data_IF_597510256072
#
_entry.id   IF_597510256072
#
_cell.length_a   1.000
_cell.length_b   1.000
_cell.length_c   1.000
_cell.angle_alpha   90.00
_cell.angle_beta   90.00
_cell.angle_gamma   90.00
#
_symmetry.space_group_name_H-M   'P 1'
#
loop_
_entity.id
_entity.type
_entity.pdbx_description
1 polymer ?
#
# COMPACT_ATOMS: atom_id res chain seq x y z
N UNK A 1 -21.86 -7.42 16.52
CA UNK A 1 -21.60 -6.17 15.17
C UNK A 1 -20.12 -6.56 15.02
N UNK A 2 -19.22 -7.43 13.80
CA UNK A 2 -18.33 -6.60 13.82
C UNK A 2 -18.10 -5.70 12.79
N UNK A 3 -17.14 -5.21 13.33
CA UNK A 3 -16.46 -3.66 13.06
C UNK A 3 -15.43 -4.58 11.98
N UNK A 4 -15.38 -5.03 11.02
CA UNK A 4 -14.95 -5.20 9.76
C UNK A 4 -14.26 -3.74 9.30
N UNK A 5 -13.24 -3.41 9.70
CA UNK A 5 -12.58 -2.22 9.17
C UNK A 5 -11.63 -3.14 7.38
N UNK A 6 -12.55 -2.61 6.60
CA UNK A 6 -11.72 -2.79 5.28
C UNK A 6 -10.56 -1.45 5.14
N UNK A 7 -9.31 -2.63 4.87
CA UNK A 7 -7.82 -1.38 4.42
C UNK A 7 -7.76 -1.74 3.23
N UNK A 8 -8.51 -0.98 2.21
CA UNK A 8 -7.55 -0.43 0.63
C UNK A 8 -6.52 0.29 0.86
N UNK A 9 -5.35 0.14 0.29
CA UNK A 9 -4.28 0.38 -0.16
C UNK A 9 -4.47 1.03 -1.66
N UNK A 10 -4.21 1.95 -1.61
CA UNK A 10 -5.03 2.71 -3.11
C UNK A 10 -3.96 2.95 -3.95
N UNK A 11 -2.51 3.01 -3.28
CA UNK A 11 -1.19 3.82 -4.09
C UNK A 11 0.08 2.53 -2.93
N UNK A 12 0.19 2.27 -4.31
CA UNK A 12 1.69 1.49 -3.71
C UNK A 12 2.71 2.26 -4.38
N UNK A 13 4.00 2.77 -3.53
CA UNK A 13 5.36 3.58 -3.94
C UNK A 13 6.16 2.28 -3.54
N UNK A 14 7.14 2.13 -4.99
CA UNK A 14 8.13 1.25 -5.57
C UNK A 14 9.54 1.69 -5.07
N UNK A 15 10.04 1.45 -4.27
CA UNK A 15 11.65 2.54 -4.28
C UNK A 15 12.57 1.32 -4.74
N UNK A 16 13.81 1.33 -5.38
CA UNK A 16 14.65 0.84 -5.36
C UNK A 16 16.01 1.04 -4.81
N UNK A 17 16.53 0.60 -4.24
CA UNK A 17 17.96 1.22 -3.23
C UNK A 17 19.15 -0.24 -3.45
N UNK A 18 20.38 0.75 -3.56
CA UNK A 18 21.01 -0.58 -3.27
C UNK A 18 21.60 -0.33 -1.80
N UNK A 19 22.22 -1.49 -1.47
CA UNK A 19 23.16 -1.53 -0.26
C UNK A 19 23.62 -2.36 0.11
N UNK A 20 24.66 -2.14 0.66
CA UNK A 20 26.45 -2.80 1.18
C UNK A 20 26.01 -4.54 1.43
N UNK A 21 24.51 -4.96 1.21
CA UNK A 21 24.01 -6.43 1.00
C UNK A 21 23.28 -7.14 -0.04
N UNK A 22 23.07 -5.78 -0.97
CA UNK A 22 22.60 -6.29 -2.37
C UNK A 22 21.42 -5.12 -2.75
N UNK A 23 20.82 -5.59 -3.60
CA UNK A 23 19.74 -4.79 -4.45
C UNK A 23 18.54 -4.93 -3.71
N UNK A 24 17.92 -4.55 -3.32
CA UNK A 24 16.27 -4.18 -2.79
C UNK A 24 15.53 -3.33 -3.17
N UNK A 25 14.29 -3.51 -3.03
CA UNK A 25 12.91 -2.77 -3.15
C UNK A 25 12.05 -2.97 -2.14
N UNK A 26 12.16 -1.61 -1.65
CA UNK A 26 10.58 -0.96 -0.93
C UNK A 26 9.47 -0.72 -1.63
N UNK A 27 8.21 -1.85 -1.18
CA UNK A 27 6.95 -1.65 -1.19
C UNK A 27 6.61 -0.99 -0.17
N UNK A 28 5.50 0.18 -0.23
CA UNK A 28 5.06 0.95 1.01
C UNK A 28 3.76 0.92 0.31
N UNK A 29 2.81 0.50 0.76
CA UNK A 29 1.45 0.45 0.78
C UNK A 29 0.96 1.79 1.34
N UNK A 30 0.07 3.00 0.62
CA UNK A 30 -0.29 4.06 1.05
C UNK A 30 -1.85 3.95 0.93
N UNK A 31 -2.32 5.18 2.18
CA UNK A 31 -4.00 5.15 1.75
C UNK A 31 -4.29 6.60 2.54
N UNK A 32 -5.28 6.95 2.00
CA UNK A 32 -5.95 8.21 2.34
C UNK A 32 -5.82 8.21 4.12
N UNK A 33 -5.56 9.32 4.83
CA UNK A 33 -6.23 9.62 5.94
C UNK A 33 -7.18 10.68 6.08
N UNK A 34 -8.19 10.74 6.63
CA UNK A 34 -9.17 11.96 6.76
C UNK A 34 -9.42 12.24 7.95
N UNK A 35 -8.76 13.68 8.13
CA UNK A 35 -8.60 14.02 9.60
C UNK A 35 -10.05 15.26 9.56
N UNK A 36 -11.20 15.17 10.18
CA UNK A 36 -12.03 16.91 10.71
C UNK A 36 -11.45 17.59 11.73
N UNK A 37 -11.73 18.94 11.29
CA UNK A 37 -11.30 19.98 12.48
C UNK A 37 -12.94 20.42 12.77
N UNK A 38 -12.92 20.12 14.02
CA UNK A 38 -14.39 20.80 14.62
C UNK A 38 -13.85 22.24 15.06
N UNK A 39 -15.31 23.26 14.75
CA UNK A 39 -15.12 24.41 15.50
C UNK A 39 -15.52 24.44 16.80
N UNK A 40 -16.01 25.96 17.10
CA UNK A 40 -16.29 26.09 18.52
C UNK A 40 -17.60 25.05 18.96
N UNK A 41 -18.85 24.57 18.54
CA UNK A 41 -19.50 24.12 17.92
C UNK A 41 -19.58 23.07 18.17
N UNK A 42 -18.53 22.26 17.89
CA UNK A 42 -18.49 20.74 17.73
C UNK A 42 -18.43 20.41 16.32
N UNK A 43 -18.81 21.14 15.12
CA UNK A 43 -19.17 20.50 13.76
C UNK A 43 -18.19 20.46 13.06
N UNK A 44 -18.15 19.81 12.04
CA UNK A 44 -17.34 19.91 11.50
C UNK A 44 -17.02 20.62 10.36
N UNK A 45 -15.75 21.20 10.72
CA UNK A 45 -15.68 22.82 9.91
C UNK A 45 -14.56 22.84 8.46
N UNK A 46 -14.03 21.81 8.91
CA UNK A 46 -13.01 21.67 7.87
C UNK A 46 -12.36 19.96 7.81
N UNK A 47 -11.89 19.76 6.48
CA UNK A 47 -11.45 18.46 6.65
C UNK A 47 -10.05 18.52 5.70
N UNK A 48 -8.78 18.11 6.39
CA UNK A 48 -7.68 17.47 5.57
C UNK A 48 -7.42 16.01 5.10
N UNK A 49 -7.37 16.00 3.80
CA UNK A 49 -6.63 14.38 3.48
C UNK A 49 -5.01 14.31 3.30
N UNK A 50 -4.66 13.25 3.94
CA UNK A 50 -3.24 13.30 3.83
C UNK A 50 -3.18 12.17 3.35
N UNK A 51 -2.07 11.67 2.13
CA UNK A 51 -1.90 10.18 2.18
C UNK A 51 -0.87 9.64 3.16
N UNK A 52 -0.95 8.71 3.85
CA UNK A 52 -0.11 8.58 4.63
C UNK A 52 0.54 6.93 4.04
N UNK A 53 1.65 6.12 5.00
CA UNK A 53 2.30 4.99 4.48
C UNK A 53 1.33 3.94 5.80
N UNK A 54 0.58 3.58 5.60
CA UNK A 54 -0.18 2.17 6.11
C UNK A 54 0.49 0.92 6.66
N UNK A 55 1.92 0.86 5.94
CA UNK A 55 2.75 -0.16 5.60
C UNK A 55 4.11 -0.74 4.65
N UNK A 56 5.07 -1.24 4.94
CA UNK A 56 5.89 -1.78 4.30
C UNK A 56 6.85 -3.05 4.11
N UNK A 57 7.07 -3.40 3.02
CA UNK A 57 7.73 -4.40 2.78
C UNK A 57 9.40 -4.63 2.21
N UNK A 58 10.09 -4.75 2.59
CA UNK A 58 11.46 -4.57 1.40
C UNK A 58 12.02 -6.16 1.23
N UNK A 59 12.01 -6.40 -0.26
CA UNK A 59 12.37 -7.75 -0.63
C UNK A 59 13.94 -7.46 -1.38
N UNK A 60 14.44 -8.64 -1.58
CA UNK A 60 15.72 -8.47 -2.80
C UNK A 60 14.58 -8.40 -4.01
N UNK A 61 15.79 -8.14 -4.98
CA UNK A 61 15.20 -7.87 -6.40
C UNK A 61 15.31 -9.26 -6.67
N UNK A 62 15.85 -10.30 -6.19
CA UNK A 62 15.44 -11.57 -6.44
C UNK A 62 14.03 -12.05 -6.25
N UNK A 63 13.66 -11.84 -4.86
CA UNK A 63 12.44 -12.58 -4.32
C UNK A 63 10.98 -11.46 -4.53
N UNK A 64 11.13 -10.20 -5.67
CA UNK A 64 10.44 -9.33 -5.99
C UNK A 64 10.00 -10.06 -7.63
N UNK A 65 11.14 -10.91 -8.10
CA UNK A 65 11.16 -11.20 -9.61
C UNK A 65 10.16 -13.01 -9.54
N UNK A 66 10.82 -13.36 -8.36
CA UNK A 66 9.64 -14.55 -8.01
C UNK A 66 8.79 -14.74 -7.76
N UNK A 67 8.13 -13.01 -6.75
CA UNK A 67 7.06 -12.75 -6.81
C UNK A 67 6.28 -12.78 -7.92
N UNK A 68 6.62 -11.85 -9.14
CA UNK A 68 6.19 -11.47 -10.30
C UNK A 68 6.11 -12.57 -10.94
N UNK A 69 6.41 -13.61 -11.25
CA UNK A 69 6.51 -14.82 -11.67
C UNK A 69 5.61 -15.67 -11.45
N UNK A 70 5.65 -15.98 -9.69
CA UNK A 70 4.06 -16.81 -9.32
C UNK A 70 3.12 -16.32 -9.22
N UNK A 71 3.29 -14.63 -9.38
CA UNK A 71 1.52 -13.78 -9.75
C UNK A 71 1.32 -14.00 -11.14
N UNK A 72 2.37 -14.26 -12.18
CA UNK A 72 1.90 -13.81 -13.57
C UNK A 72 1.15 -15.46 -13.67
N UNK A 73 1.98 -16.45 -13.02
CA UNK A 73 1.73 -17.66 -13.09
C UNK A 73 -0.09 -18.08 -13.11
N UNK A 74 -0.39 -17.50 -11.71
CA UNK A 74 -1.53 -17.63 -11.05
C UNK A 74 -2.78 -16.69 -11.98
N UNK A 75 -2.37 -15.62 -12.45
CA UNK A 75 -3.21 -14.51 -12.94
C UNK A 75 -3.63 -15.62 -14.77
N UNK A 76 -2.31 -16.28 -15.14
CA UNK A 76 -2.76 -17.45 -16.70
C UNK A 76 -3.65 -18.37 -16.33
N UNK A 77 -3.27 -19.10 -15.11
CA UNK A 77 -3.90 -20.13 -14.54
C UNK A 77 -5.59 -20.28 -14.34
N UNK A 78 -5.53 -19.19 -13.30
CA UNK A 78 -7.12 -18.92 -12.78
C UNK A 78 -7.83 -17.91 -13.75
N UNK A 79 -7.80 -17.79 -14.94
CA UNK A 79 -8.18 -16.91 -16.13
C UNK A 79 -8.85 -15.54 -15.43
N UNK A 80 -8.08 -14.34 -14.85
CA UNK A 80 -7.86 -13.84 -14.21
C UNK A 80 -7.13 -12.88 -15.37
N UNK A 81 -7.12 -12.77 -16.60
CA UNK A 81 -6.88 -11.79 -17.52
C UNK A 81 -7.99 -11.81 -18.20
N UNK A 82 -8.61 -10.16 -17.76
CA UNK A 82 -10.09 -9.48 -18.41
C UNK A 82 -9.53 -10.08 -20.06
#
# INVERSE_FOLDING_TARGET
MSNEIDFSADVVSMTPYQTSSGDVVNFAFMGPKVSHFLDASGQVSQAKIDIVKLGSVTMTKSAVQEFHEALTSLINERGWKK
#
